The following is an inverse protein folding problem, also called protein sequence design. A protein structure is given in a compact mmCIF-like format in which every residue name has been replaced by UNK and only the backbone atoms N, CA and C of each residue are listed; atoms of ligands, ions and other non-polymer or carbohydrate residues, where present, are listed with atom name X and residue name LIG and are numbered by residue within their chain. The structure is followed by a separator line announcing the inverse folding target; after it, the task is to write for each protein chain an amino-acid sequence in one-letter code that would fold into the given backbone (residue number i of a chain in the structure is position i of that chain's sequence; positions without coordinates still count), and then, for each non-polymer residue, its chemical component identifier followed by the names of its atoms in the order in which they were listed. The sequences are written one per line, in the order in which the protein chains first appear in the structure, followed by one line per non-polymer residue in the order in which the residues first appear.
data_IF_789518965394
#
_entry.id   IF_789518965394
#
_cell.length_a   1.000
_cell.length_b   1.000
_cell.length_c   1.000
_cell.angle_alpha   90.00
_cell.angle_beta   90.00
_cell.angle_gamma   90.00
#
_symmetry.space_group_name_H-M   'P 1'
#
loop_
_entity.id
_entity.type
_entity.pdbx_description
1 polymer ?
#
# COMPACT_ATOMS: atom_id res chain seq x y z
N UNK A 1 11.25 -30.00 53.43
CA UNK A 1 10.67 -29.73 51.95
C UNK A 1 8.88 -30.16 52.69
N UNK A 2 8.07 -29.41 51.94
CA UNK A 2 7.03 -29.66 52.04
C UNK A 2 6.20 -30.46 51.24
N UNK A 3 5.99 -32.07 51.57
CA UNK A 3 5.42 -33.40 50.65
C UNK A 3 4.07 -32.51 49.93
N UNK A 4 3.97 -31.85 48.83
CA UNK A 4 2.79 -31.64 48.00
C UNK A 4 1.52 -33.08 47.96
N UNK A 5 1.12 -33.57 48.47
CA UNK A 5 -0.27 -34.17 48.45
C UNK A 5 -0.91 -34.40 46.72
N UNK A 6 -0.27 -35.42 45.88
CA UNK A 6 -1.22 -36.15 44.79
C UNK A 6 -2.25 -35.30 44.34
N UNK A 7 -3.11 -35.58 45.05
CA UNK A 7 -4.61 -34.63 45.11
C UNK A 7 -4.65 -33.27 44.75
N UNK A 8 -3.65 -32.11 45.13
CA UNK A 8 -3.58 -31.25 45.12
C UNK A 8 -2.93 -30.83 43.98
N UNK A 9 -2.02 -31.50 43.62
CA UNK A 9 -1.16 -31.60 42.44
C UNK A 9 -2.12 -32.10 40.68
N UNK A 10 -3.36 -32.94 40.81
CA UNK A 10 -4.66 -33.37 39.94
C UNK A 10 -5.51 -32.31 39.81
N UNK A 11 -5.94 -31.71 41.12
CA UNK A 11 -7.15 -30.28 40.78
C UNK A 11 -6.47 -29.28 40.30
N UNK A 12 -4.61 -29.27 40.49
CA UNK A 12 -4.52 -27.66 39.69
C UNK A 12 -4.11 -28.29 38.00
N UNK A 13 -3.86 -29.12 38.16
CA UNK A 13 -3.73 -29.44 36.23
C UNK A 13 -5.08 -29.79 35.49
N UNK A 14 -6.23 -29.94 36.47
CA UNK A 14 -7.33 -30.10 35.93
C UNK A 14 -7.78 -28.69 35.40
N UNK A 15 -7.86 -27.66 36.41
CA UNK A 15 -7.96 -26.57 36.00
C UNK A 15 -7.54 -25.43 35.37
N UNK A 16 -5.99 -25.93 34.88
CA UNK A 16 -4.41 -25.65 34.08
C UNK A 16 -5.67 -25.89 32.77
N UNK A 17 -5.75 -27.29 32.62
CA UNK A 17 -6.54 -27.68 31.47
C UNK A 17 -7.92 -27.03 30.96
N UNK A 18 -8.78 -26.44 31.45
CA UNK A 18 -9.70 -25.81 31.59
C UNK A 18 -9.38 -24.37 30.94
N UNK A 19 -8.78 -23.87 31.44
CA UNK A 19 -8.35 -22.66 31.39
C UNK A 19 -7.73 -22.38 29.66
N UNK A 20 -7.19 -23.79 29.29
CA UNK A 20 -6.67 -23.82 28.10
C UNK A 20 -7.55 -24.31 26.91
N UNK A 21 -8.78 -24.69 27.25
CA UNK A 21 -9.51 -24.99 26.21
C UNK A 21 -10.54 -23.88 26.26
N UNK A 22 -10.92 -23.29 26.90
CA UNK A 22 -11.50 -22.01 26.97
C UNK A 22 -11.28 -20.61 26.29
N UNK A 23 -9.74 -20.87 25.75
CA UNK A 23 -8.92 -19.86 24.75
C UNK A 23 -9.06 -19.74 23.40
N UNK A 24 -10.10 -20.68 23.00
CA UNK A 24 -10.02 -21.52 21.33
C UNK A 24 -11.53 -20.72 21.55
N UNK A 25 -11.89 -19.41 20.82
CA UNK A 25 -13.13 -18.68 20.60
C UNK A 25 -12.36 -18.86 19.11
N UNK A 26 -13.26 -19.95 18.10
CA UNK A 26 -13.01 -20.13 16.93
C UNK A 26 -13.52 -18.55 16.38
N UNK A 27 -12.36 -17.64 15.72
CA UNK A 27 -12.42 -17.00 14.94
C UNK A 27 -13.36 -17.00 13.75
N UNK A 28 -14.70 -17.09 13.40
CA UNK A 28 -15.34 -16.90 12.41
C UNK A 28 -14.80 -16.02 11.77
N UNK A 29 -14.31 -15.71 11.00
CA UNK A 29 -13.57 -14.62 10.19
C UNK A 29 -14.98 -14.32 8.92
N UNK A 30 -16.13 -13.53 9.50
CA UNK A 30 -16.95 -13.56 8.76
C UNK A 30 -16.15 -12.84 7.46
N UNK A 31 -15.98 -13.40 6.46
CA UNK A 31 -15.97 -12.99 4.96
C UNK A 31 -16.76 -11.53 4.82
N UNK A 32 -16.41 -10.40 5.36
CA UNK A 32 -16.92 -9.38 4.24
C UNK A 32 -16.46 -9.84 3.26
N UNK A 33 -17.74 -9.71 2.34
CA UNK A 33 -17.92 -9.48 0.85
C UNK A 33 -17.86 -8.24 0.52
N UNK A 34 -16.42 -7.86 1.16
CA UNK A 34 -15.94 -6.25 0.37
C UNK A 34 -16.47 -6.71 -1.02
N UNK A 35 -17.59 -6.12 -1.70
CA UNK A 35 -17.70 -6.17 -2.99
C UNK A 35 -17.15 -4.20 -3.53
N UNK A 36 -16.14 -4.65 -3.31
CA UNK A 36 -15.32 -3.68 -3.95
C UNK A 36 -16.01 -3.20 -5.18
N UNK A 37 -17.11 -2.07 -4.93
CA UNK A 37 -17.84 -1.71 -6.31
C UNK A 37 -16.80 -0.74 -7.04
N UNK A 38 -16.58 -1.77 -8.66
CA UNK A 38 -15.43 -1.15 -9.39
C UNK A 38 -15.93 0.33 -9.79
N UNK A 39 -15.02 1.10 -9.68
CA UNK A 39 -15.66 2.84 -10.50
C UNK A 39 -15.55 2.69 -11.42
N UNK A 40 -16.93 3.27 -11.62
CA UNK A 40 -17.64 3.68 -13.18
C UNK A 40 -16.52 4.19 -13.86
N UNK A 41 -15.89 5.25 -13.21
CA UNK A 41 -15.09 6.41 -13.42
C UNK A 41 -13.99 6.80 -13.06
N UNK A 42 -13.11 7.32 -13.55
CA UNK A 42 -11.32 7.57 -13.56
C UNK A 42 -11.24 8.99 -13.93
N UNK A 43 -10.82 9.72 -13.08
CA UNK A 43 -10.17 10.84 -13.35
C UNK A 43 -8.75 10.97 -12.84
N UNK A 44 -7.71 10.58 -13.64
CA UNK A 44 -6.13 10.86 -13.59
C UNK A 44 -5.69 11.96 -13.73
N UNK A 45 -4.65 13.12 -12.75
CA UNK A 45 -4.58 13.96 -12.18
C UNK A 45 -2.78 13.91 -12.55
N UNK A 46 -2.02 14.36 -13.55
CA UNK A 46 -1.02 14.33 -13.41
C UNK A 46 -0.36 15.80 -13.09
N UNK A 47 0.59 15.79 -12.01
CA UNK A 47 1.56 17.55 -12.13
C UNK A 47 3.03 16.83 -12.97
N UNK A 48 2.92 17.38 -13.80
CA UNK A 48 4.27 17.66 -14.59
C UNK A 48 5.58 18.20 -13.67
N UNK A 49 6.55 16.89 -13.51
CA UNK A 49 7.74 17.71 -12.37
C UNK A 49 7.20 18.07 -10.93
N UNK A 50 6.13 17.59 -10.34
CA UNK A 50 5.54 17.30 -9.41
C UNK A 50 6.07 16.77 -8.29
N UNK A 51 7.23 17.13 -7.49
CA UNK A 51 7.84 16.31 -6.47
C UNK A 51 7.54 16.53 -5.04
N UNK A 52 7.77 15.83 -4.31
CA UNK A 52 7.60 15.97 -2.88
C UNK A 52 7.60 17.43 -2.41
N UNK A 53 8.72 17.75 -2.82
CA UNK A 53 9.04 19.80 -2.80
C UNK A 53 8.16 20.25 -2.88
N UNK A 54 7.71 19.81 -4.71
CA UNK A 54 6.68 21.29 -5.08
C UNK A 54 5.02 20.69 -4.43
N UNK A 55 4.77 19.86 -3.54
CA UNK A 55 3.91 18.85 -3.27
C UNK A 55 3.73 20.05 -1.87
N UNK A 56 4.88 19.47 -0.85
CA UNK A 56 5.29 20.44 0.90
C UNK A 56 4.56 22.13 0.71
N UNK A 57 5.54 22.64 -0.81
CA UNK A 57 5.45 24.08 -1.00
C UNK A 57 3.76 24.31 -0.79
N UNK A 58 3.65 23.57 -1.57
CA UNK A 58 1.83 23.83 -1.50
C UNK A 58 0.94 23.64 -0.23
N UNK A 59 1.35 22.77 0.66
CA UNK A 59 0.92 23.14 2.08
C UNK A 59 1.41 23.90 3.06
N UNK A 60 2.55 24.38 2.68
CA UNK A 60 3.66 25.57 3.60
C UNK A 60 3.31 27.10 3.24
N UNK A 61 3.22 27.09 1.89
CA UNK A 61 2.79 28.48 1.11
C UNK A 61 1.62 29.22 0.97
N UNK A 62 0.76 27.93 0.74
CA UNK A 62 -1.03 27.86 -0.07
C UNK A 62 -1.46 28.23 1.43
N UNK A 63 -2.24 29.68 1.21
CA UNK A 63 -3.17 30.50 1.86
C UNK A 63 -5.01 29.78 2.16
N UNK A 64 -5.02 28.31 1.33
CA UNK A 64 -5.74 27.91 1.82
C UNK A 64 -5.89 26.25 2.16
N UNK A 65 -6.14 25.42 2.77
CA UNK A 65 -5.90 24.25 2.73
C UNK A 65 -5.63 23.34 1.48
N UNK A 66 -4.46 22.64 1.77
CA UNK A 66 -4.11 22.19 0.31
C UNK A 66 -5.36 21.06 0.13
N UNK A 67 -5.71 20.66 -1.33
CA UNK A 67 -6.82 19.43 -1.68
C UNK A 67 -6.14 18.30 -1.62
N UNK A 68 -4.45 18.43 -1.47
CA UNK A 68 -3.89 17.05 -0.99
C UNK A 68 -3.92 16.22 0.00
N UNK A 69 -4.91 17.00 1.68
CA UNK A 69 -5.32 16.54 2.46
C UNK A 69 -6.27 15.79 2.25
N UNK A 70 -7.36 15.81 1.36
CA UNK A 70 -8.60 15.13 0.97
C UNK A 70 -8.28 13.56 0.42
N UNK A 71 -7.26 12.80 -0.21
CA UNK A 71 -6.46 11.79 -0.31
C UNK A 71 -6.11 11.05 0.79
N UNK A 72 -7.07 9.59 0.95
CA UNK A 72 -7.23 8.97 1.80
C UNK A 72 -6.08 7.51 1.63
N UNK A 73 -5.10 7.83 0.82
CA UNK A 73 -3.97 6.88 0.23
C UNK A 73 -3.01 7.27 -0.04
N UNK A 74 -1.67 7.34 -0.06
CA UNK A 74 -1.03 8.22 -0.68
C UNK A 74 0.23 6.62 -1.04
N UNK A 75 1.08 6.79 -1.86
CA UNK A 75 2.17 6.09 -2.12
C UNK A 75 2.90 6.48 -3.22
N UNK A 76 4.13 6.01 -3.42
CA UNK A 76 5.13 6.78 -3.93
C UNK A 76 5.54 5.60 -5.15
N UNK A 77 6.16 5.82 -6.10
CA UNK A 77 6.37 4.83 -7.35
C UNK A 77 7.73 5.55 -7.73
N UNK A 78 8.25 4.58 -8.37
CA UNK A 78 9.47 4.71 -8.60
C UNK A 78 9.66 5.04 -10.27
N UNK A 79 9.85 6.34 -10.61
CA UNK A 79 9.72 6.50 -12.22
C UNK A 79 11.14 6.29 -13.15
N UNK A 80 12.02 5.92 -12.12
CA UNK A 80 13.03 5.64 -14.11
C UNK A 80 12.19 4.65 -15.11
N UNK A 81 12.97 5.21 -16.34
CA UNK A 81 12.95 5.06 -17.54
C UNK A 81 13.68 3.47 -18.12
N UNK A 82 13.63 3.26 -18.81
CA UNK A 82 14.39 2.05 -19.32
C UNK A 82 16.08 2.41 -19.61
N UNK A 83 16.35 3.71 -20.01
CA UNK A 83 17.03 3.77 -20.28
C UNK A 83 17.98 4.84 -19.27
N UNK A 84 17.15 5.77 -18.41
CA UNK A 84 17.78 6.46 -17.44
C UNK A 84 17.30 6.42 -16.01
N UNK A 85 17.97 6.62 -15.37
CA UNK A 85 17.62 6.73 -13.41
C UNK A 85 16.26 7.92 -13.46
N UNK A 86 16.84 8.55 -14.25
CA UNK A 86 15.84 9.69 -14.31
C UNK A 86 15.50 10.19 -15.75
N UNK A 87 13.89 10.05 -15.62
CA UNK A 87 12.62 9.79 -16.69
C UNK A 87 12.60 11.19 -17.26
N UNK A 88 12.31 10.92 -18.03
CA UNK A 88 11.40 12.79 -19.32
C UNK A 88 9.93 12.56 -19.11
N UNK A 89 9.50 13.25 -19.67
CA UNK A 89 7.87 13.67 -19.64
C UNK A 89 7.20 12.46 -20.74
N UNK A 90 8.16 12.41 -21.42
CA UNK A 90 7.67 11.35 -23.11
C UNK A 90 7.29 9.91 -22.22
N UNK A 91 8.77 8.94 -21.95
CA UNK A 91 8.74 7.99 -21.46
C UNK A 91 8.10 8.16 -19.89
N UNK A 92 7.83 8.68 -19.06
CA UNK A 92 6.96 8.35 -17.32
C UNK A 92 5.07 8.88 -18.66
N UNK A 93 4.79 9.88 -18.93
CA UNK A 93 3.56 9.48 -19.88
C UNK A 93 3.37 8.40 -20.27
N UNK A 94 4.17 7.75 -21.22
CA UNK A 94 4.03 6.58 -21.81
C UNK A 94 3.58 5.29 -20.76
N UNK A 95 4.96 5.34 -20.07
CA UNK A 95 4.31 4.03 -18.50
C UNK A 95 2.94 4.29 -18.18
N UNK A 96 2.69 5.43 -17.55
CA UNK A 96 1.68 5.86 -17.13
C UNK A 96 0.30 5.54 -17.77
N UNK A 97 0.48 5.69 -19.21
CA UNK A 97 -0.95 5.57 -19.97
C UNK A 97 -1.27 3.91 -20.50
N UNK A 98 0.30 3.28 -20.64
CA UNK A 98 0.63 1.58 -20.93
C UNK A 98 0.43 0.85 -20.19
N UNK A 99 1.24 1.31 -18.89
CA UNK A 99 1.45 0.43 -17.53
C UNK A 99 2.65 0.10 -18.55
N UNK A 100 3.38 0.27 -18.71
CA UNK A 100 4.99 -0.43 -19.75
C UNK A 100 6.05 0.49 -19.77
N UNK A 101 6.65 0.12 -19.15
CA UNK A 101 8.70 0.90 -19.49
C UNK A 101 8.67 1.65 -20.71
N UNK A 102 9.14 2.56 -20.60
CA UNK A 102 10.15 2.90 -22.05
C UNK A 102 11.53 3.51 -22.00
N UNK A 103 12.35 3.89 -23.35
CA UNK A 103 13.60 4.95 -22.87
C UNK A 103 12.74 6.34 -23.24
N UNK A 104 13.73 7.08 -22.57
CA UNK A 104 13.68 9.10 -22.86
C UNK A 104 13.50 9.03 -24.02
N UNK A 105 12.62 10.05 -24.46
CA UNK A 105 11.83 10.42 -25.60
C UNK A 105 10.96 9.56 -26.39
N UNK A 106 10.47 8.50 -26.30
CA UNK A 106 9.42 7.54 -26.62
C UNK A 106 8.36 8.11 -26.28
N UNK A 107 7.49 7.98 -27.18
CA UNK A 107 6.04 8.08 -26.68
C UNK A 107 5.45 7.05 -27.46
N UNK A 108 4.10 6.22 -26.55
CA UNK A 108 3.66 5.27 -27.18
C UNK A 108 4.02 4.44 -27.58
N UNK A 109 5.46 4.04 -27.62
CA UNK A 109 6.42 3.02 -28.39
C UNK A 109 7.30 2.23 -27.28
N UNK A 110 7.49 1.30 -26.94
CA UNK A 110 8.35 -0.04 -26.23
C UNK A 110 9.38 -0.56 -26.62
N UNK A 111 9.75 -0.83 -27.91
CA UNK A 111 10.83 -1.36 -28.45
C UNK A 111 11.55 -0.41 -28.78
N UNK A 112 13.29 -0.76 -28.19
CA UNK A 112 14.02 0.01 -28.05
C UNK A 112 14.29 0.52 -29.73
N UNK A 113 14.83 1.83 -29.39
CA UNK A 113 15.27 2.49 -30.76
C UNK A 113 16.75 2.15 -31.40
N UNK A 114 16.39 0.75 -32.53
CA UNK A 114 17.30 0.48 -33.18
C UNK A 114 17.71 1.76 -34.20
N UNK A 115 19.14 1.48 -34.04
CA UNK A 115 20.26 3.04 -34.85
C UNK A 115 19.95 3.29 -36.25
#
# INVERSE_FOLDING_TARGET
MKRISSFSLFVSLSLLLNILISGCDSATTSIRNNNSQQPSNIIFLVGDGMGLSAVSAGFYFGEQPSQFNRFRHIGLINTSSTSHRVTDSAAGGTALASGTKTYNGAIGVITTRSP
#
